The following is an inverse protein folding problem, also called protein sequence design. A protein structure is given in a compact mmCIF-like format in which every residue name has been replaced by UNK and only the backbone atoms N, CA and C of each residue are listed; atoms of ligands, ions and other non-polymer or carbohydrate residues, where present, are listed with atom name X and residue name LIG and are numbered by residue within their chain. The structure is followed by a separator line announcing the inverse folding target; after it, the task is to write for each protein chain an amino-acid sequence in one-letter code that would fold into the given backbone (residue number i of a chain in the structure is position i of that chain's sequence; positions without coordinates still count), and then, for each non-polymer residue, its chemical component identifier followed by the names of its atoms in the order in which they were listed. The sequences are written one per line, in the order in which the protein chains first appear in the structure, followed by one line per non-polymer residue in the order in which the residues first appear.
data_IF_806690969926
#
_entry.id   IF_806690969926
#
_cell.length_a   1.000
_cell.length_b   1.000
_cell.length_c   1.000
_cell.angle_alpha   90.00
_cell.angle_beta   90.00
_cell.angle_gamma   90.00
#
_symmetry.space_group_name_H-M   'P 1'
#
loop_
_entity.id
_entity.type
_entity.pdbx_description
1 polymer ?
#
# COMPACT_ATOMS: atom_id res chain seq x y z
N UNK A 1 -4.76 -17.49 -20.29
CA UNK A 1 -3.76 -16.88 -21.16
C UNK A 1 -3.71 -15.99 -21.35
N UNK A 2 -2.91 -14.43 -21.12
CA UNK A 2 -3.41 -13.36 -21.45
C UNK A 2 -1.86 -13.01 -22.57
N UNK A 3 -2.78 -11.96 -23.54
CA UNK A 3 -1.71 -11.69 -24.36
C UNK A 3 -0.59 -10.90 -23.66
N UNK A 4 0.83 -11.19 -24.06
CA UNK A 4 1.90 -9.91 -23.87
C UNK A 4 1.60 -8.92 -24.68
N UNK A 5 2.57 -8.03 -24.50
CA UNK A 5 3.13 -6.74 -25.19
C UNK A 5 3.18 -7.08 -26.75
N UNK A 6 2.41 -6.37 -27.23
CA UNK A 6 3.03 -6.28 -28.69
C UNK A 6 4.20 -5.35 -29.16
N UNK A 7 5.10 -6.11 -29.44
CA UNK A 7 6.01 -5.51 -30.09
C UNK A 7 6.83 -6.20 -31.94
N UNK A 8 7.68 -5.26 -32.22
CA UNK A 8 8.18 -5.24 -33.17
C UNK A 8 9.81 -5.53 -33.35
N UNK A 9 9.81 -6.98 -33.72
CA UNK A 9 11.48 -7.30 -33.64
C UNK A 9 12.30 -6.78 -34.10
N UNK A 10 13.59 -6.36 -33.55
CA UNK A 10 14.24 -6.19 -34.99
C UNK A 10 15.34 -7.17 -35.18
N UNK A 11 15.28 -8.08 -34.60
CA UNK A 11 15.75 -9.43 -35.51
C UNK A 11 15.22 -10.77 -35.43
N UNK A 12 15.45 -11.89 -36.55
CA UNK A 12 15.04 -13.14 -36.03
C UNK A 12 14.82 -13.45 -34.73
N UNK A 13 14.23 -14.50 -34.31
CA UNK A 13 14.76 -15.41 -33.20
C UNK A 13 13.97 -16.67 -33.37
N UNK A 14 13.99 -17.91 -33.75
CA UNK A 14 13.79 -18.97 -34.05
C UNK A 14 13.05 -19.29 -32.82
N UNK A 15 14.21 -19.38 -31.68
CA UNK A 15 13.93 -20.36 -30.33
C UNK A 15 12.60 -19.53 -30.12
N UNK A 16 12.20 -18.34 -30.27
CA UNK A 16 11.25 -17.47 -29.72
C UNK A 16 9.93 -17.69 -30.39
N UNK A 17 10.33 -17.88 -32.25
CA UNK A 17 9.47 -17.77 -33.08
C UNK A 17 8.78 -16.65 -33.38
N UNK A 18 9.63 -15.31 -33.52
CA UNK A 18 9.15 -14.39 -34.30
C UNK A 18 10.14 -13.98 -35.34
N UNK A 19 9.68 -13.11 -36.23
CA UNK A 19 10.54 -12.73 -37.63
C UNK A 19 10.96 -11.22 -36.95
N UNK A 20 11.95 -10.56 -37.91
CA UNK A 20 12.62 -9.36 -37.86
C UNK A 20 10.99 -8.39 -38.50
N UNK A 21 10.55 -7.39 -38.13
CA UNK A 21 9.74 -6.64 -38.68
C UNK A 21 8.13 -6.70 -38.59
N UNK A 22 7.93 -8.17 -38.29
CA UNK A 22 6.68 -8.40 -38.00
C UNK A 22 6.01 -7.98 -36.89
N UNK A 23 4.85 -7.84 -36.37
CA UNK A 23 4.44 -7.86 -35.21
C UNK A 23 4.51 -9.04 -34.33
N UNK A 24 4.78 -8.75 -33.29
CA UNK A 24 4.55 -10.32 -32.75
C UNK A 24 4.00 -10.11 -30.99
N UNK A 25 3.00 -10.75 -30.74
CA UNK A 25 2.78 -10.98 -29.47
C UNK A 25 2.73 -12.62 -28.75
N UNK A 26 2.95 -12.63 -27.42
CA UNK A 26 3.06 -14.52 -27.01
C UNK A 26 2.51 -14.24 -25.73
N UNK A 27 1.40 -15.47 -26.37
CA UNK A 27 0.70 -15.90 -25.22
C UNK A 27 1.30 -15.97 -23.66
N UNK A 28 0.86 -15.36 -22.39
CA UNK A 28 1.64 -16.04 -21.07
C UNK A 28 0.63 -16.30 -20.28
N UNK A 29 1.00 -17.51 -19.31
CA UNK A 29 0.45 -17.83 -18.61
C UNK A 29 -0.32 -17.43 -17.44
N UNK A 30 -1.34 -17.15 -17.28
CA UNK A 30 -1.84 -16.14 -16.32
C UNK A 30 -1.23 -15.93 -14.77
N UNK A 31 -0.68 -15.18 -14.57
CA UNK A 31 -0.23 -14.49 -13.22
C UNK A 31 -1.50 -14.07 -12.17
N UNK A 32 -1.90 -14.41 -11.68
CA UNK A 32 -3.06 -13.85 -10.76
C UNK A 32 -2.63 -12.63 -9.48
N UNK A 33 -1.37 -13.00 -9.46
CA UNK A 33 -0.66 -11.93 -8.73
C UNK A 33 0.11 -10.77 -9.62
N UNK A 34 -0.10 -10.95 -10.80
CA UNK A 34 0.56 -9.42 -11.75
C UNK A 34 -0.74 -8.64 -12.10
N UNK A 35 -0.80 -7.39 -11.48
CA UNK A 35 -1.68 -6.63 -11.57
C UNK A 35 -2.06 -6.30 -13.36
N UNK A 36 -0.91 -6.49 -14.09
CA UNK A 36 -0.84 -6.02 -15.71
C UNK A 36 -1.96 -7.35 -16.20
N UNK A 37 -1.55 -8.56 -15.53
CA UNK A 37 -3.00 -9.72 -16.16
C UNK A 37 -4.09 -9.26 -15.43
N UNK A 38 -4.15 -9.02 -13.85
CA UNK A 38 -5.09 -8.79 -14.00
C UNK A 38 -5.89 -7.68 -14.47
N UNK A 39 -5.39 -6.39 -14.36
CA UNK A 39 -5.65 -5.31 -15.74
C UNK A 39 -6.34 -5.74 -16.94
N UNK A 40 -6.02 -6.53 -17.88
CA UNK A 40 -6.15 -7.07 -19.08
C UNK A 40 -7.37 -7.76 -18.54
N UNK A 41 -7.13 -8.56 -17.85
CA UNK A 41 -8.37 -9.78 -18.06
C UNK A 41 -9.68 -9.08 -17.43
N UNK A 42 -9.67 -7.93 -16.88
CA UNK A 42 -10.87 -6.92 -16.00
C UNK A 42 -11.48 -6.43 -17.43
N UNK A 43 -10.73 -5.28 -18.32
CA UNK A 43 -10.64 -4.89 -19.76
C UNK A 43 -11.20 -5.81 -20.88
N UNK A 44 -10.57 -7.30 -20.88
CA UNK A 44 -10.76 -7.93 -22.05
C UNK A 44 -12.17 -8.83 -22.09
N UNK A 45 -12.49 -8.98 -20.83
CA UNK A 45 -13.68 -10.05 -19.99
C UNK A 45 -14.57 -9.35 -19.55
N UNK A 46 -14.33 -8.61 -18.86
CA UNK A 46 -15.15 -7.80 -17.73
C UNK A 46 -15.84 -6.39 -18.37
N UNK A 47 -15.28 -5.90 -19.17
CA UNK A 47 -15.66 -4.66 -19.74
C UNK A 47 -14.93 -3.50 -18.99
N UNK A 48 -14.18 -3.93 -18.02
CA UNK A 48 -13.84 -2.72 -17.11
C UNK A 48 -12.93 -1.89 -17.77
N UNK A 49 -12.95 -0.53 -17.61
CA UNK A 49 -12.49 0.78 -17.59
C UNK A 49 -11.50 1.33 -16.85
N UNK A 50 -10.33 1.46 -16.99
CA UNK A 50 -9.91 2.17 -15.91
C UNK A 50 -9.50 3.36 -15.38
N UNK A 51 -10.21 4.38 -14.61
CA UNK A 51 -10.45 5.35 -13.84
C UNK A 51 -9.25 5.92 -13.69
N UNK A 52 -7.96 5.36 -13.21
CA UNK A 52 -6.82 5.46 -12.85
C UNK A 52 -5.97 5.26 -13.87
N UNK A 53 -4.70 5.93 -14.20
CA UNK A 53 -3.43 5.31 -15.22
C UNK A 53 -1.98 5.67 -13.94
N UNK A 54 -1.24 5.24 -13.88
CA UNK A 54 0.19 5.63 -13.33
C UNK A 54 0.65 6.31 -14.38
N UNK A 55 1.36 7.93 -13.38
CA UNK A 55 1.89 8.97 -14.44
C UNK A 55 2.71 8.74 -15.04
N UNK A 56 3.65 7.78 -14.85
CA UNK A 56 5.42 7.22 -15.72
C UNK A 56 4.88 5.91 -16.59
N UNK A 57 4.03 5.22 -16.68
CA UNK A 57 4.00 4.04 -17.47
C UNK A 57 2.82 4.17 -17.91
N UNK A 58 1.54 4.94 -17.60
CA UNK A 58 0.40 5.21 -18.48
C UNK A 58 -0.34 3.67 -18.51
N UNK A 59 -0.36 3.12 -17.18
CA UNK A 59 -1.07 1.24 -17.29
C UNK A 59 -2.31 2.00 -15.86
N UNK A 60 -2.59 0.94 -16.05
CA UNK A 60 -4.21 0.85 -14.93
C UNK A 60 -3.49 0.48 -13.45
N UNK A 61 -4.01 1.32 -12.56
CA UNK A 61 -3.79 1.61 -11.46
C UNK A 61 -4.69 -0.23 -10.77
N UNK A 62 -4.35 -1.17 -10.39
CA UNK A 62 -4.86 -2.24 -9.65
C UNK A 62 -3.93 -2.17 -8.17
N UNK A 63 -5.42 -1.86 -7.48
CA UNK A 63 -5.02 -1.51 -6.03
C UNK A 63 -6.57 -1.58 -5.23
N UNK A 64 -6.50 -1.95 -3.88
CA UNK A 64 -7.75 -2.22 -3.06
C UNK A 64 -9.09 -1.40 -3.32
N UNK A 65 -8.98 -0.02 -3.47
CA UNK A 65 -10.00 0.50 -3.69
C UNK A 65 -10.64 0.55 -4.95
N UNK A 66 -9.95 0.36 -5.81
CA UNK A 66 -10.65 -0.09 -7.43
C UNK A 66 -10.82 -1.53 -7.86
N UNK A 67 -10.25 -2.61 -7.06
CA UNK A 67 -10.65 -3.89 -7.58
C UNK A 67 -12.02 -3.73 -6.70
N UNK A 68 -12.54 -3.24 -5.47
CA UNK A 68 -13.92 -3.00 -4.15
C UNK A 68 -14.80 -2.21 -5.76
N UNK A 69 -14.13 -1.17 -6.38
CA UNK A 69 -15.38 -0.23 -7.53
C UNK A 69 -15.38 -1.08 -8.41
N UNK A 70 -14.73 -1.67 -8.99
CA UNK A 70 -15.01 -2.89 -10.56
C UNK A 70 -16.39 -3.53 -10.32
N UNK A 71 -16.79 -3.86 -9.05
CA UNK A 71 -18.33 -4.77 -9.09
C UNK A 71 -18.41 -5.72 -9.21
N UNK A 72 -17.55 -6.73 -9.53
CA UNK A 72 -17.45 -8.46 -10.03
C UNK A 72 -16.68 -8.80 -9.42
N UNK A 73 -17.07 -10.48 -9.30
CA UNK A 73 -16.86 -11.29 -7.99
C UNK A 73 -15.45 -11.07 -8.43
N UNK A 74 -15.39 -11.83 -9.74
CA UNK A 74 -14.01 -12.04 -10.07
C UNK A 74 -12.33 -11.07 -9.53
N UNK A 75 -12.99 -9.61 -9.43
CA UNK A 75 -12.22 -8.46 -8.65
C UNK A 75 -11.94 -9.08 -7.73
N UNK A 76 -13.21 -8.79 -6.62
CA UNK A 76 -12.70 -9.75 -5.19
C UNK A 76 -11.84 -11.00 -5.00
N UNK A 77 -11.75 -11.89 -5.58
CA UNK A 77 -11.11 -13.18 -5.63
C UNK A 77 -9.60 -12.62 -6.13
N UNK A 78 -9.16 -11.56 -7.19
CA UNK A 78 -8.45 -11.03 -7.20
C UNK A 78 -7.63 -10.30 -6.00
N UNK A 79 -8.51 -10.09 -5.37
CA UNK A 79 -7.77 -8.41 -4.40
C UNK A 79 -7.84 -9.61 -3.34
N UNK A 80 -8.00 -10.91 -2.87
CA UNK A 80 -8.00 -12.03 -1.79
C UNK A 80 -6.77 -12.44 -2.04
N UNK A 81 -6.42 -13.05 -3.48
CA UNK A 81 -5.35 -13.92 -3.82
C UNK A 81 -4.05 -12.51 -3.46
N UNK A 82 -4.22 -11.65 -3.63
CA UNK A 82 -2.97 -10.26 -3.37
C UNK A 82 -3.33 -10.00 -1.81
N UNK A 83 -3.85 -10.14 -0.94
CA UNK A 83 -4.07 -9.63 0.13
C UNK A 83 -3.32 -11.02 0.76
N UNK A 84 -3.57 -12.46 0.56
CA UNK A 84 -3.08 -13.50 0.61
C UNK A 84 -1.81 -13.72 0.32
N UNK A 85 -1.44 -13.01 -1.09
CA UNK A 85 0.23 -13.30 -1.21
C UNK A 85 0.88 -12.06 -0.79
N UNK A 86 0.41 -11.24 0.01
CA UNK A 86 1.35 -10.21 0.70
C UNK A 86 1.52 -10.43 2.12
N UNK A 87 0.25 -11.15 2.56
CA UNK A 87 0.64 -12.46 4.17
C UNK A 87 1.89 -13.06 3.78
N UNK A 88 1.69 -14.28 2.79
CA UNK A 88 2.73 -15.15 2.63
C UNK A 88 4.02 -14.64 2.59
N UNK A 89 4.01 -13.45 1.98
CA UNK A 89 5.37 -12.77 1.45
C UNK A 89 5.94 -12.36 2.90
N UNK A 90 5.09 -11.38 3.61
CA UNK A 90 5.71 -11.19 4.99
C UNK A 90 5.82 -12.30 6.06
N UNK A 91 5.18 -13.29 5.96
CA UNK A 91 5.27 -14.58 7.06
C UNK A 91 6.39 -15.22 6.74
N UNK A 92 6.58 -15.64 5.47
CA UNK A 92 6.95 -16.91 5.12
C UNK A 92 7.89 -16.90 4.03
N UNK A 93 7.20 -16.16 2.70
CA UNK A 93 8.33 -16.12 1.43
C UNK A 93 9.32 -14.83 0.95
N UNK A 94 8.68 -13.90 1.15
CA UNK A 94 9.53 -12.72 1.37
C UNK A 94 10.91 -13.04 2.12
N UNK A 95 12.23 -12.52 1.23
CA UNK A 95 13.35 -12.22 1.45
C UNK A 95 13.44 -11.73 2.97
N UNK A 96 12.70 -11.02 3.40
CA UNK A 96 12.24 -10.48 4.97
C UNK A 96 11.46 -10.83 5.46
N UNK A 97 11.27 -12.48 5.32
CA UNK A 97 9.90 -12.75 6.05
C UNK A 97 10.64 -12.95 7.52
N UNK A 98 9.10 -12.87 8.59
CA UNK A 98 9.33 -13.20 9.99
C UNK A 98 9.80 -14.14 9.99
N UNK A 99 9.66 -15.76 9.46
CA UNK A 99 10.33 -16.93 9.86
C UNK A 99 11.64 -16.68 9.35
N UNK A 100 11.79 -16.24 8.40
CA UNK A 100 13.36 -16.48 8.06
C UNK A 100 14.12 -15.42 8.70
N UNK A 101 13.86 -14.51 9.36
CA UNK A 101 14.34 -13.72 10.22
C UNK A 101 14.38 -14.27 11.70
N UNK A 102 13.43 -14.74 12.08
CA UNK A 102 13.46 -14.86 13.69
C UNK A 102 14.53 -15.96 13.65
N UNK A 103 15.03 -15.34 14.65
CA UNK A 103 15.96 -16.44 15.97
C UNK A 103 15.88 -16.45 17.26
N UNK A 104 16.16 -17.43 18.01
CA UNK A 104 15.66 -17.74 19.23
C UNK A 104 14.36 -17.07 19.66
N UNK A 105 13.29 -17.35 19.03
CA UNK A 105 11.73 -16.94 19.35
C UNK A 105 11.64 -15.08 18.94
N UNK A 106 12.70 -14.28 18.52
CA UNK A 106 12.97 -12.74 18.47
C UNK A 106 13.34 -12.43 17.12
N UNK A 107 12.99 -11.80 16.40
CA UNK A 107 12.87 -10.99 15.32
C UNK A 107 13.84 -9.33 15.37
N UNK A 108 15.32 -9.49 14.98
CA UNK A 108 16.00 -8.53 15.10
C UNK A 108 15.77 -7.34 13.92
N UNK A 109 14.98 -6.56 14.16
CA UNK A 109 14.79 -5.33 13.05
C UNK A 109 15.57 -4.22 12.99
N UNK A 110 15.85 -3.40 11.92
CA UNK A 110 16.93 -2.69 11.86
C UNK A 110 15.83 -1.13 11.94
N UNK A 111 16.38 -0.02 13.02
CA UNK A 111 15.58 1.06 13.01
C UNK A 111 16.48 2.19 13.11
N UNK A 112 16.58 2.99 11.99
CA UNK A 112 17.33 4.02 11.85
C UNK A 112 16.33 5.68 11.89
N UNK A 113 17.05 6.81 12.31
CA UNK A 113 15.71 7.89 12.35
C UNK A 113 17.12 8.70 11.30
N UNK A 114 17.65 8.30 10.26
CA UNK A 114 18.55 8.78 9.39
C UNK A 114 17.24 9.23 7.67
N UNK A 115 16.47 9.78 8.42
CA UNK A 115 15.58 10.02 7.23
C UNK A 115 15.14 11.54 6.86
N UNK A 116 14.81 11.86 5.67
CA UNK A 116 14.58 13.46 5.69
C UNK A 116 13.90 14.34 6.51
N UNK A 117 12.71 13.93 7.14
CA UNK A 117 11.95 14.38 8.04
C UNK A 117 12.30 13.76 9.63
N UNK A 118 13.42 12.84 9.52
CA UNK A 118 13.94 11.81 11.13
C UNK A 118 12.65 11.38 11.60
N UNK A 119 12.10 10.71 10.78
CA UNK A 119 10.94 9.59 11.47
C UNK A 119 11.73 8.47 10.76
N UNK A 120 11.03 7.66 12.24
CA UNK A 120 11.64 6.00 11.86
C UNK A 120 11.80 5.08 10.84
N UNK A 121 12.40 5.31 10.30
CA UNK A 121 12.53 3.96 9.43
C UNK A 121 12.92 2.81 9.30
N UNK A 122 12.02 1.64 9.59
CA UNK A 122 12.57 0.22 9.61
C UNK A 122 12.56 -0.85 8.64
N UNK A 123 13.17 -1.44 8.78
CA UNK A 123 13.94 -2.65 7.69
C UNK A 123 14.49 -4.15 7.98
N UNK A 124 14.54 -4.72 7.33
CA UNK A 124 14.88 -6.14 8.06
C UNK A 124 14.07 -7.04 8.81
N UNK A 125 12.91 -7.21 9.32
CA UNK A 125 11.52 -6.37 8.56
C UNK A 125 11.16 -5.06 9.20
N UNK A 126 10.73 -4.47 7.70
CA UNK A 126 9.62 -3.07 8.47
C UNK A 126 8.44 -3.88 9.34
N UNK A 127 8.82 -3.80 10.59
CA UNK A 127 7.81 -3.83 11.89
C UNK A 127 6.68 -2.58 11.67
N UNK A 128 7.18 -1.52 10.96
CA UNK A 128 6.45 -0.55 11.15
C UNK A 128 4.78 -0.90 10.80
N UNK A 129 4.98 -1.84 9.77
CA UNK A 129 3.80 -2.25 8.56
C UNK A 129 3.31 -3.58 8.91
N UNK A 130 2.97 -3.55 10.22
CA UNK A 130 2.51 -5.07 10.84
C UNK A 130 0.91 -4.42 11.09
N UNK A 131 0.34 -5.53 9.90
CA UNK A 131 -1.28 -5.01 9.95
C UNK A 131 -2.01 -4.90 11.24
N UNK A 132 -3.14 -4.03 11.44
CA UNK A 132 -4.09 -4.38 12.41
C UNK A 132 -4.57 -5.56 12.96
N UNK A 133 -5.02 -6.03 11.93
CA UNK A 133 -5.63 -7.61 11.94
C UNK A 133 -4.51 -7.94 12.84
N UNK A 134 -5.17 -8.76 13.84
CA UNK A 134 -5.03 -9.84 15.53
C UNK A 134 -4.05 -10.93 14.90
N UNK A 135 -4.84 -11.90 13.89
CA UNK A 135 -3.86 -12.81 13.27
C UNK A 135 -2.35 -12.39 12.88
N UNK A 136 -1.86 -11.06 13.08
CA UNK A 136 -0.77 -10.73 12.64
C UNK A 136 0.05 -10.20 14.12
N UNK A 137 -0.61 -9.58 14.77
CA UNK A 137 -0.38 -8.94 16.33
C UNK A 137 -0.11 -9.57 17.14
N UNK A 138 -1.18 -11.00 17.78
CA UNK A 138 -0.63 -11.68 18.38
C UNK A 138 0.52 -12.54 18.21
N UNK A 139 1.35 -12.05 17.19
CA UNK A 139 2.41 -13.13 16.53
C UNK A 139 3.54 -12.34 17.60
N UNK A 140 3.64 -11.00 17.95
CA UNK A 140 4.70 -10.16 18.64
C UNK A 140 3.95 -10.18 19.83
N UNK A 141 5.05 -11.14 21.21
CA UNK A 141 4.32 -11.11 22.27
C UNK A 141 5.52 -10.69 23.10
N UNK A 142 5.03 -10.09 24.63
CA UNK A 142 6.04 -10.06 25.76
C UNK A 142 6.86 -11.37 26.10
N UNK A 143 8.06 -11.01 26.69
CA UNK A 143 8.86 -12.10 27.33
C UNK A 143 7.92 -13.00 28.39
N UNK A 144 8.23 -13.71 28.92
CA UNK A 144 7.70 -14.20 30.04
C UNK A 144 7.88 -13.53 31.22
N UNK A 145 6.62 -13.01 32.13
CA UNK A 145 6.98 -12.15 32.99
C UNK A 145 7.11 -10.69 33.09
N UNK A 146 7.02 -10.09 31.65
CA UNK A 146 7.27 -8.92 31.05
C UNK A 146 5.43 -8.80 30.66
N UNK A 147 5.38 -7.59 30.24
CA UNK A 147 4.08 -7.06 29.29
C UNK A 147 4.29 -5.98 28.40
N UNK A 148 3.75 -6.32 27.45
CA UNK A 148 3.89 -5.16 26.13
C UNK A 148 2.90 -4.11 26.51
N UNK A 149 3.93 -2.92 26.83
CA UNK A 149 2.90 -1.19 26.78
C UNK A 149 2.95 -0.53 25.42
N UNK A 150 2.19 -0.65 25.17
CA UNK A 150 1.74 0.65 23.73
C UNK A 150 1.19 1.89 23.99
N UNK A 151 1.97 3.45 23.57
CA UNK A 151 1.18 4.30 23.79
C UNK A 151 1.41 5.35 22.20
N UNK A 152 0.54 5.74 21.96
CA UNK A 152 0.49 6.87 20.84
C UNK A 152 0.06 8.06 20.54
N UNK A 153 0.69 8.90 20.43
CA UNK A 153 0.56 10.70 20.68
C UNK A 153 -0.80 11.17 20.11
N UNK A 154 -2.35 11.35 20.29
CA UNK A 154 -3.57 11.25 19.26
C UNK A 154 -3.11 12.68 18.54
N UNK A 155 -2.83 12.92 17.23
CA UNK A 155 -2.56 13.98 16.22
C UNK A 155 -1.36 14.82 16.64
N UNK A 156 -0.21 14.02 16.94
CA UNK A 156 0.58 15.00 17.50
C UNK A 156 1.37 15.77 16.45
N UNK A 157 1.19 15.78 14.99
CA UNK A 157 1.92 16.79 13.94
C UNK A 157 0.87 17.79 14.03
N UNK A 158 -0.39 18.06 14.23
CA UNK A 158 -1.51 18.78 14.71
C UNK A 158 -1.63 19.20 15.43
N UNK A 159 -1.26 19.32 16.72
CA UNK A 159 -0.71 19.48 17.82
C UNK A 159 0.64 20.43 17.73
N UNK A 160 1.51 20.26 16.94
CA UNK A 160 2.96 21.00 16.84
C UNK A 160 2.67 22.11 16.18
N UNK A 161 1.85 21.65 14.92
CA UNK A 161 0.97 22.60 14.20
C UNK A 161 0.31 23.83 15.02
N UNK A 162 -0.62 23.60 15.60
CA UNK A 162 -1.28 23.81 17.01
C UNK A 162 -0.48 25.01 17.72
N UNK A 163 1.00 24.21 18.32
CA UNK A 163 1.49 25.24 19.06
C UNK A 163 2.24 26.34 18.12
N UNK A 164 2.96 26.18 17.17
CA UNK A 164 3.80 27.04 16.02
C UNK A 164 2.64 28.23 15.78
N UNK A 165 1.50 27.79 15.58
CA UNK A 165 0.66 28.79 15.13
C UNK A 165 -0.01 29.47 15.97
N UNK A 166 -0.13 29.57 17.54
CA UNK A 166 -0.86 30.17 18.60
C UNK A 166 -0.41 31.35 18.59
N UNK A 167 1.05 31.98 18.00
CA UNK A 167 1.48 33.34 18.81
C UNK A 167 0.87 33.67 17.54
N UNK A 168 0.04 33.70 16.44
CA UNK A 168 -0.49 34.27 15.13
C UNK A 168 -2.13 34.40 15.25
N UNK A 169 -2.70 33.21 15.71
CA UNK A 169 -4.13 32.73 15.84
C UNK A 169 -5.18 33.06 17.84
N UNK A 170 -3.97 33.22 18.47
CA UNK A 170 -4.07 33.52 19.78
C UNK A 170 -4.68 32.37 20.42
N UNK A 171 -4.41 30.77 19.80
CA UNK A 171 -4.29 29.85 20.05
C UNK A 171 -5.51 29.32 19.42
N UNK A 172 -6.58 29.73 18.64
CA UNK A 172 -7.76 29.64 18.34
C UNK A 172 -7.37 28.09 17.84
N UNK A 173 -6.87 27.74 16.34
CA UNK A 173 -6.79 26.22 16.69
C UNK A 173 -6.21 25.50 17.32
N UNK A 174 -5.35 26.07 18.45
CA UNK A 174 -5.50 24.89 19.68
C UNK A 174 -6.46 24.22 20.60
N UNK A 175 -7.52 25.65 20.65
CA UNK A 175 -8.81 25.03 21.24
C UNK A 175 -9.96 24.57 20.33
N UNK A 176 -10.08 24.47 19.09
CA UNK A 176 -10.48 23.55 18.29
C UNK A 176 -10.04 22.49 18.51
N UNK A 177 -8.39 22.27 18.20
CA UNK A 177 -7.54 20.36 18.13
C UNK A 177 -7.67 20.06 19.40
N UNK A 178 -8.23 20.37 20.77
CA UNK A 178 -8.09 20.06 21.73
C UNK A 178 -9.88 19.81 22.28
N UNK A 179 -10.77 20.57 21.91
CA UNK A 179 -12.33 20.71 22.36
C UNK A 179 -12.91 19.69 21.51
N UNK A 180 -12.92 20.37 20.25
CA UNK A 180 -13.67 19.65 19.08
C UNK A 180 -12.96 18.72 17.99
N UNK A 181 -13.79 18.64 17.08
CA UNK A 181 -13.22 18.22 15.55
C UNK A 181 -12.49 18.88 14.77
N UNK A 182 -10.98 18.64 14.93
CA UNK A 182 -10.51 19.98 13.81
C UNK A 182 -10.58 19.40 12.15
N UNK A 183 -11.20 17.81 11.82
CA UNK A 183 -11.23 17.14 10.67
C UNK A 183 -12.47 17.54 10.66
N UNK A 184 -13.51 17.85 11.01
CA UNK A 184 -14.90 18.43 11.12
C UNK A 184 -15.15 20.17 10.15
N UNK A 185 -14.36 20.64 11.54
CA UNK A 185 -13.71 22.45 11.23
C UNK A 185 -13.24 22.60 9.98
N UNK A 186 -11.93 21.70 9.13
CA UNK A 186 -11.17 22.26 8.33
C UNK A 186 -12.16 21.64 6.80
N UNK A 187 -13.24 20.30 7.41
CA UNK A 187 -13.66 19.91 5.72
C UNK A 187 -14.80 21.08 5.93
N UNK A 188 -15.80 21.84 6.31
CA UNK A 188 -16.45 22.49 6.06
C UNK A 188 -15.52 24.32 5.66
N UNK A 189 -14.52 24.85 6.19
CA UNK A 189 -13.73 25.32 5.99
C UNK A 189 -13.79 25.43 4.42
N UNK A 190 -13.01 24.15 3.70
CA UNK A 190 -12.46 24.12 2.64
C UNK A 190 -13.95 23.20 1.70
N UNK A 191 -14.63 23.20 2.32
CA UNK A 191 -16.23 22.42 1.34
C UNK A 191 -15.80 21.39 0.83
N UNK A 192 -15.44 20.60 1.47
CA UNK A 192 -14.60 19.10 1.42
C UNK A 192 -15.55 18.13 2.25
N UNK A 193 -15.30 16.95 2.31
CA UNK A 193 -15.72 15.50 3.11
C UNK A 193 -14.50 15.48 4.22
N UNK A 194 -14.99 15.28 5.47
CA UNK A 194 -14.31 14.62 6.70
C UNK A 194 -13.39 13.59 6.38
N UNK A 195 -13.46 12.85 5.28
CA UNK A 195 -12.45 11.93 4.78
C UNK A 195 -11.60 12.49 4.23
N UNK A 196 -11.77 13.43 2.63
CA UNK A 196 -11.35 13.59 2.25
C UNK A 196 -10.11 15.06 2.85
N UNK A 197 -10.02 15.67 4.06
CA UNK A 197 -9.39 16.37 4.58
C UNK A 197 -8.27 15.71 5.17
N UNK A 198 -8.90 14.20 6.37
CA UNK A 198 -7.73 13.13 6.48
C UNK A 198 -6.85 12.87 5.70
N UNK A 199 -7.17 12.86 4.57
CA UNK A 199 -6.11 12.52 3.92
C UNK A 199 -5.18 13.63 3.33
N UNK A 200 -5.71 15.18 3.35
CA UNK A 200 -4.84 16.38 3.14
C UNK A 200 -3.97 16.67 4.43
N UNK A 201 -4.12 16.58 5.68
CA UNK A 201 -3.72 16.93 6.49
C UNK A 201 -2.91 16.32 7.19
N UNK A 202 -2.05 14.59 6.19
CA UNK A 202 -1.48 13.67 6.63
C UNK A 202 -0.29 13.18 5.26
#
# INVERSE_FOLDING_TARGET
YVAGALFTPKRNNRTQGYVEGAPFTRLKELNPTSRDHIAWILQTHYGWTPSLMTLKSNKPIIDEPVLKDVGKDIALDFLKILELTKALGMISEGVNAWQKLCTKSRIHHHCSVATQTFRCAHRSPNLAQVPSDERFRRLFTASPGNCMVGADLSGIELRMLAHYLARYDKGRYTEILLTGDIHATNADAIGVTRRQVKTISY
#
